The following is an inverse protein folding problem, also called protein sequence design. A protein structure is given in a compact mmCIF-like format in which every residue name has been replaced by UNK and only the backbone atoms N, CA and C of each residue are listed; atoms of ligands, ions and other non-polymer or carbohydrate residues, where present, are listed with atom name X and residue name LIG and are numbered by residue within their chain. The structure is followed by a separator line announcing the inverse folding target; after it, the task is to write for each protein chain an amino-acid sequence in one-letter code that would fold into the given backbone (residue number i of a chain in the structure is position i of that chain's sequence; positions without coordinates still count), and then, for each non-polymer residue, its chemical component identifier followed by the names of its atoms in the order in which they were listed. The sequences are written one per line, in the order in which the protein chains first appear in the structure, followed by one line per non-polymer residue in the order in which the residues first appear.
data_IF_963154053548
#
_entry.id   IF_963154053548
#
_cell.length_a   1.000
_cell.length_b   1.000
_cell.length_c   1.000
_cell.angle_alpha   90.00
_cell.angle_beta   90.00
_cell.angle_gamma   90.00
#
_symmetry.space_group_name_H-M   'P 1'
#
loop_
_entity.id
_entity.type
_entity.pdbx_description
1 polymer ?
#
# COMPACT_ATOMS: atom_id res chain seq x y z
N UNK A 1 -6.08 -1.58 31.65
CA UNK A 1 -4.41 -1.75 30.26
C UNK A 1 -4.91 -3.27 29.76
N UNK A 2 -5.19 -2.51 28.60
CA UNK A 2 -5.75 -3.85 27.97
C UNK A 2 -4.96 -4.81 26.82
N UNK A 3 -5.68 -6.16 26.84
CA UNK A 3 -5.29 -7.03 26.21
C UNK A 3 -5.05 -7.35 24.40
N UNK A 4 -6.01 -5.50 24.17
CA UNK A 4 -5.95 -5.90 22.62
C UNK A 4 -4.14 -5.56 22.48
N UNK A 5 -3.56 -4.53 23.06
CA UNK A 5 -1.81 -3.75 22.85
C UNK A 5 -1.08 -5.12 22.64
N UNK A 6 -1.18 -6.20 23.07
CA UNK A 6 -0.21 -7.41 23.09
C UNK A 6 -0.20 -8.00 21.63
N UNK A 7 -1.77 -8.17 21.12
CA UNK A 7 -1.96 -8.91 19.87
C UNK A 7 -1.27 -8.15 18.48
N UNK A 8 -1.06 -6.57 18.55
CA UNK A 8 -0.68 -5.93 17.43
C UNK A 8 0.83 -6.12 17.32
N UNK A 9 1.52 -6.05 18.71
CA UNK A 9 3.03 -5.82 18.76
C UNK A 9 3.79 -7.14 18.19
N UNK A 10 2.96 -8.34 17.99
CA UNK A 10 3.92 -9.73 17.35
C UNK A 10 3.48 -10.10 15.86
N UNK A 11 2.15 -9.16 15.44
CA UNK A 11 2.15 -8.87 13.92
C UNK A 11 3.07 -8.52 13.12
N UNK A 12 3.54 -7.21 13.07
CA UNK A 12 3.81 -6.25 13.03
C UNK A 12 5.39 -6.13 12.84
N UNK A 13 5.95 -7.09 13.20
CA UNK A 13 7.77 -7.24 12.83
C UNK A 13 8.32 -8.56 12.26
N UNK A 14 8.19 -8.63 10.97
CA UNK A 14 8.95 -9.76 10.25
C UNK A 14 8.92 -9.37 8.80
N UNK A 15 9.59 -8.39 8.14
CA UNK A 15 9.69 -8.13 6.91
C UNK A 15 10.86 -7.60 6.87
N UNK A 16 12.21 -7.96 7.07
CA UNK A 16 13.08 -7.25 6.47
C UNK A 16 14.01 -7.37 5.00
N UNK A 17 13.34 -6.50 4.03
CA UNK A 17 13.88 -6.81 2.91
C UNK A 17 15.16 -5.96 2.57
N UNK A 18 15.27 -6.93 1.58
CA UNK A 18 17.12 -6.91 1.30
C UNK A 18 16.99 -6.54 -0.08
N UNK A 19 17.50 -4.98 -0.09
CA UNK A 19 17.25 -4.48 -1.58
C UNK A 19 18.91 -4.73 -2.44
N UNK A 20 18.55 -5.53 -3.02
CA UNK A 20 19.95 -5.65 -4.00
C UNK A 20 19.54 -4.93 -5.72
N UNK A 21 20.56 -4.09 -5.52
CA UNK A 21 21.06 -3.37 -6.86
C UNK A 21 21.46 -4.36 -7.88
N UNK A 22 20.13 -4.73 -8.98
CA UNK A 22 20.72 -5.41 -9.98
C UNK A 22 20.71 -4.17 -11.50
N UNK A 23 21.97 -3.97 -11.98
CA UNK A 23 22.46 -3.21 -12.73
C UNK A 23 22.07 -4.26 -14.32
N UNK A 24 21.45 -3.44 -15.13
CA UNK A 24 20.95 -4.54 -16.15
C UNK A 24 21.89 -4.06 -17.34
N UNK A 25 22.44 -5.08 -17.73
CA UNK A 25 23.43 -4.94 -19.32
C UNK A 25 23.58 -6.02 -19.87
N UNK A 26 22.68 -7.14 -20.23
CA UNK A 26 22.66 -8.23 -21.24
C UNK A 26 21.29 -8.24 -22.41
N UNK A 27 21.94 -8.02 -23.00
CA UNK A 27 20.30 -8.18 -24.30
C UNK A 27 20.33 -9.61 -25.12
N UNK A 28 19.91 -10.48 -24.26
CA UNK A 28 19.51 -11.69 -24.73
C UNK A 28 17.94 -11.49 -25.41
N UNK A 29 17.92 -12.19 -26.41
CA UNK A 29 16.69 -11.71 -27.17
C UNK A 29 15.57 -12.65 -26.18
N UNK A 30 14.63 -11.18 -25.96
CA UNK A 30 13.75 -12.18 -25.07
C UNK A 30 12.22 -12.34 -25.29
N UNK A 31 12.18 -13.35 -26.04
CA UNK A 31 10.73 -13.46 -25.94
C UNK A 31 9.68 -13.30 -25.08
N UNK A 32 9.12 -12.25 -25.48
CA UNK A 32 7.82 -11.93 -24.91
C UNK A 32 6.38 -11.96 -24.99
N UNK A 33 5.76 -12.24 -24.55
CA UNK A 33 4.19 -13.35 -24.84
C UNK A 33 3.40 -12.23 -23.88
N UNK A 34 2.05 -12.24 -24.38
CA UNK A 34 1.31 -11.11 -23.42
C UNK A 34 0.83 -12.19 -22.43
N UNK A 35 0.26 -11.98 -21.31
CA UNK A 35 -0.08 -13.24 -20.24
C UNK A 35 -1.59 -12.60 -19.19
N UNK A 36 -1.89 -11.46 -19.67
CA UNK A 36 -3.49 -10.76 -19.20
C UNK A 36 -4.16 -11.90 -18.56
N UNK A 37 -4.71 -12.60 -19.04
CA UNK A 37 -5.86 -13.69 -18.73
C UNK A 37 -5.32 -14.48 -17.36
N UNK A 38 -3.85 -14.85 -17.11
CA UNK A 38 -3.36 -15.36 -16.37
C UNK A 38 -2.72 -14.75 -14.97
N UNK A 39 -2.51 -13.39 -15.13
CA UNK A 39 -2.58 -12.35 -13.98
C UNK A 39 -3.29 -12.15 -13.54
N UNK A 40 -5.09 -12.26 -14.50
CA UNK A 40 -6.26 -11.34 -14.13
C UNK A 40 -6.73 -13.11 -12.83
N UNK A 41 -5.90 -13.96 -13.47
CA UNK A 41 -6.71 -15.59 -12.94
C UNK A 41 -6.13 -15.40 -11.60
N UNK A 42 -4.76 -14.93 -11.01
CA UNK A 42 -3.68 -14.90 -9.86
C UNK A 42 -4.15 -13.64 -9.25
N UNK A 43 -4.30 -12.44 -9.56
CA UNK A 43 -5.48 -11.67 -8.88
C UNK A 43 -6.34 -11.21 -7.96
N UNK A 44 -7.50 -12.27 -9.46
CA UNK A 44 -8.88 -13.11 -8.42
C UNK A 44 -8.48 -14.09 -7.38
N UNK A 45 -7.46 -14.84 -7.30
CA UNK A 45 -7.12 -15.88 -6.61
C UNK A 45 -6.71 -15.28 -5.28
N UNK A 46 -5.50 -14.44 -5.30
CA UNK A 46 -5.15 -13.30 -4.36
C UNK A 46 -6.00 -12.68 -3.53
N UNK A 47 -6.53 -12.19 -4.20
CA UNK A 47 -8.09 -11.32 -3.59
C UNK A 47 -8.89 -11.77 -3.25
N UNK A 48 -9.57 -13.14 -3.63
CA UNK A 48 -10.24 -13.99 -2.75
C UNK A 48 -9.44 -14.44 -1.31
N UNK A 49 -8.56 -14.91 -1.07
CA UNK A 49 -7.79 -15.05 -0.47
C UNK A 49 -7.80 -14.49 0.46
N UNK A 50 -7.65 -13.12 0.43
CA UNK A 50 -7.24 -11.85 1.28
C UNK A 50 -8.35 -11.82 2.04
N UNK A 51 -9.61 -11.71 0.91
CA UNK A 51 -10.98 -11.49 1.74
C UNK A 51 -11.68 -12.89 2.50
N UNK A 52 -11.41 -13.46 2.25
CA UNK A 52 -12.10 -15.31 3.15
C UNK A 52 -10.81 -15.21 3.88
N UNK A 53 -9.61 -15.09 4.14
CA UNK A 53 -9.02 -14.47 5.81
C UNK A 53 -8.97 -13.34 6.33
N UNK A 54 -10.08 -12.52 5.71
CA UNK A 54 -10.85 -11.06 6.58
C UNK A 54 -9.30 -10.31 7.47
N UNK A 55 -8.23 -10.37 6.22
CA UNK A 55 -7.05 -9.96 7.24
C UNK A 55 -7.18 -8.52 6.51
N UNK A 56 -6.71 -7.43 7.70
CA UNK A 56 -6.57 -6.31 7.36
C UNK A 56 -5.28 -5.60 8.15
N UNK A 57 -4.49 -4.92 7.66
CA UNK A 57 -3.27 -4.61 7.81
C UNK A 57 -3.58 -3.31 9.11
N UNK A 58 -3.17 -4.16 10.49
CA UNK A 58 -2.83 -2.82 11.57
C UNK A 58 -2.03 -1.68 11.32
N UNK A 59 -2.31 -0.43 11.11
CA UNK A 59 -1.47 0.58 10.81
C UNK A 59 -1.09 1.21 12.31
N UNK A 60 -0.25 1.42 12.69
CA UNK A 60 0.64 2.13 13.72
C UNK A 60 -0.12 3.58 13.60
N UNK A 61 -0.76 3.73 15.10
CA UNK A 61 -0.78 5.39 15.55
C UNK A 61 0.25 6.07 14.97
N UNK A 62 0.25 7.63 15.09
CA UNK A 62 1.11 8.60 15.46
C UNK A 62 0.95 9.78 16.11
N UNK A 63 1.83 10.41 16.55
CA UNK A 63 1.19 11.85 16.89
C UNK A 63 2.58 12.93 16.44
N UNK A 64 1.74 13.66 15.88
CA UNK A 64 2.83 14.80 15.04
C UNK A 64 2.24 15.88 15.26
N UNK A 65 3.07 17.37 15.31
CA UNK A 65 2.91 18.57 15.05
C UNK A 65 2.57 19.15 13.74
N UNK A 66 1.79 19.64 13.08
CA UNK A 66 1.58 19.74 11.88
C UNK A 66 2.12 21.64 11.81
N UNK A 67 2.78 21.90 11.08
CA UNK A 67 2.62 23.57 11.02
C UNK A 67 1.91 23.92 10.29
N UNK A 68 0.93 25.11 10.47
CA UNK A 68 0.03 25.68 10.04
C UNK A 68 0.76 26.89 8.71
N UNK A 69 -0.04 26.58 7.50
CA UNK A 69 0.54 27.99 6.70
C UNK A 69 -0.86 28.06 6.34
N UNK A 70 -1.00 29.71 6.28
CA UNK A 70 -2.21 30.38 6.07
C UNK A 70 -1.79 31.23 4.85
N UNK A 71 -2.32 31.06 3.85
CA UNK A 71 -1.92 32.22 2.12
C UNK A 71 -0.91 32.01 1.98
N UNK A 72 0.29 31.28 2.43
CA UNK A 72 1.61 31.34 2.02
C UNK A 72 1.99 31.33 2.56
N UNK A 73 2.12 31.77 4.00
CA UNK A 73 2.73 32.18 5.34
C UNK A 73 2.53 31.29 6.13
N UNK A 74 3.89 30.31 6.56
CA UNK A 74 4.15 29.98 7.48
C UNK A 74 3.54 30.81 9.58
N UNK A 75 2.47 30.44 10.07
CA UNK A 75 1.99 31.08 11.11
C UNK A 75 3.06 29.92 12.15
N UNK A 76 3.48 30.71 13.00
CA UNK A 76 4.49 30.03 14.67
C UNK A 76 3.47 29.31 15.12
N UNK A 77 2.75 28.64 14.43
CA UNK A 77 1.62 27.65 15.42
C UNK A 77 1.36 26.42 14.30
N UNK A 78 1.07 25.13 15.16
CA UNK A 78 0.96 23.95 14.80
C UNK A 78 0.11 23.22 15.43
N UNK A 79 -0.71 22.32 14.35
CA UNK A 79 -1.59 21.70 14.94
C UNK A 79 -1.12 20.29 15.57
N UNK A 80 -1.54 20.30 16.70
CA UNK A 80 -1.37 18.78 17.23
C UNK A 80 -2.46 17.33 17.30
N UNK A 81 -1.75 16.75 16.22
CA UNK A 81 -2.65 15.38 15.47
C UNK A 81 -2.25 14.49 15.98
N UNK A 82 -2.70 13.48 16.90
CA UNK A 82 -2.41 12.11 17.44
C UNK A 82 -3.74 11.25 17.28
N UNK A 83 -2.93 10.37 16.44
CA UNK A 83 -4.38 9.59 15.67
C UNK A 83 -3.41 7.64 16.26
N UNK A 84 -4.75 6.88 16.90
CA UNK A 84 -4.24 5.43 17.08
C UNK A 84 -5.42 4.55 16.13
N UNK A 85 -4.24 3.95 16.12
CA UNK A 85 -4.99 1.90 15.38
C UNK A 85 -5.65 2.35 14.14
N UNK A 86 -4.88 2.83 13.09
CA UNK A 86 -4.93 2.36 11.20
C UNK A 86 -5.46 1.20 11.11
N UNK A 87 -6.61 1.33 10.32
CA UNK A 87 -6.72 0.18 9.16
C UNK A 87 -6.71 0.36 7.83
N UNK A 88 -5.93 -0.38 7.09
CA UNK A 88 -6.42 -0.28 5.53
C UNK A 88 -7.63 -1.41 4.72
N UNK A 89 -8.48 -0.59 4.10
CA UNK A 89 -9.24 -1.41 3.54
C UNK A 89 -8.95 -1.17 1.75
N UNK A 90 -9.87 -2.39 1.37
CA UNK A 90 -9.76 -2.34 -0.01
C UNK A 90 -8.62 -3.03 -0.72
N UNK A 91 -7.98 -3.48 0.21
CA UNK A 91 -6.20 -4.22 -0.50
C UNK A 91 -6.83 -5.48 -1.37
N UNK A 92 -7.81 -6.05 -0.80
CA UNK A 92 -8.77 -6.85 -1.47
C UNK A 92 -9.63 -7.24 -2.86
N UNK A 93 -9.27 -5.84 -3.76
CA UNK A 93 -9.72 -5.55 -4.52
C UNK A 93 -8.08 -5.01 -5.44
N UNK A 94 -7.28 -5.49 -5.89
CA UNK A 94 -5.64 -5.32 -6.58
C UNK A 94 -6.70 -5.74 -8.07
N UNK A 95 -6.44 -4.78 -9.23
CA UNK A 95 -6.73 -4.93 -10.20
C UNK A 95 -5.56 -4.54 -11.29
N UNK A 96 -5.45 -5.41 -12.72
CA UNK A 96 -4.29 -5.07 -13.54
C UNK A 96 -4.27 -3.95 -14.16
N UNK A 97 -3.57 -2.85 -14.04
CA UNK A 97 -4.23 -2.02 -15.17
C UNK A 97 -2.78 -1.67 -16.57
N UNK A 98 -3.68 -2.16 -17.72
CA UNK A 98 -2.94 -2.00 -19.33
C UNK A 98 -2.40 -3.96 -19.26
N UNK A 99 -1.38 -3.71 -20.08
CA UNK A 99 -0.74 -5.12 -20.58
C UNK A 99 0.18 -5.70 -19.58
N UNK A 100 0.11 -7.06 -19.28
CA UNK A 100 1.02 -7.44 -18.59
C UNK A 100 1.82 -8.41 -19.28
N UNK A 101 3.05 -8.67 -19.55
CA UNK A 101 4.02 -9.31 -20.43
C UNK A 101 4.94 -10.18 -19.72
N UNK A 102 4.96 -11.37 -19.90
CA UNK A 102 6.15 -12.58 -19.10
C UNK A 102 7.21 -12.68 -20.30
N UNK A 103 8.34 -12.66 -19.92
CA UNK A 103 9.93 -12.57 -21.10
C UNK A 103 10.57 -13.73 -20.55
N UNK A 104 10.83 -13.93 -21.48
CA UNK A 104 11.68 -15.62 -21.25
C UNK A 104 12.66 -15.28 -21.47
N UNK A 105 14.28 -15.26 -20.99
CA UNK A 105 15.55 -15.73 -21.49
C UNK A 105 16.19 -16.98 -21.25
N UNK A 106 17.06 -17.02 -21.21
CA UNK A 106 18.10 -18.49 -20.93
C UNK A 106 18.30 -18.93 -19.33
N UNK A 107 18.12 -18.57 -18.82
CA UNK A 107 18.43 -18.13 -17.13
C UNK A 107 17.30 -18.02 -16.45
N UNK A 108 16.40 -16.83 -16.91
CA UNK A 108 15.01 -16.81 -15.80
C UNK A 108 13.99 -16.04 -16.53
N UNK A 109 12.88 -16.28 -15.98
CA UNK A 109 11.62 -15.30 -16.79
C UNK A 109 11.32 -14.26 -16.02
N UNK A 110 10.70 -13.41 -16.81
CA UNK A 110 10.44 -12.05 -16.13
C UNK A 110 8.85 -11.47 -16.25
N UNK A 111 7.94 -11.72 -15.17
CA UNK A 111 6.57 -10.81 -15.63
C UNK A 111 6.62 -9.56 -15.07
N UNK A 112 6.17 -8.81 -15.96
CA UNK A 112 6.33 -7.12 -15.78
C UNK A 112 4.95 -6.44 -15.98
N UNK A 113 4.42 -5.66 -15.08
CA UNK A 113 2.75 -5.22 -15.49
C UNK A 113 2.69 -3.85 -14.48
N UNK A 114 2.07 -3.10 -14.48
CA UNK A 114 1.00 -2.14 -13.95
C UNK A 114 -0.39 -2.74 -12.83
N UNK A 115 0.06 -2.59 -11.97
CA UNK A 115 -0.96 -3.00 -10.84
C UNK A 115 -1.94 -1.70 -10.35
N UNK A 116 -3.66 -1.67 -10.20
CA UNK A 116 -3.89 -0.40 -9.73
C UNK A 116 -4.88 -0.73 -8.58
N UNK A 117 -5.06 0.00 -7.64
CA UNK A 117 -6.33 -0.16 -6.53
C UNK A 117 -7.13 0.85 -7.37
N UNK A 118 -8.43 0.80 -7.88
CA UNK A 118 -9.26 2.04 -7.55
C UNK A 118 -9.48 2.98 -6.41
N UNK A 119 -9.31 2.67 -5.31
CA UNK A 119 -9.54 3.30 -3.94
C UNK A 119 -8.56 2.30 -2.93
N UNK A 120 -8.22 2.82 -1.66
CA UNK A 120 -7.93 2.71 -0.88
C UNK A 120 -8.48 3.53 0.23
N UNK A 121 -8.55 2.97 1.36
CA UNK A 121 -9.18 3.97 2.35
C UNK A 121 -8.36 3.44 3.95
N UNK A 122 -7.37 4.21 4.56
CA UNK A 122 -6.52 4.44 5.76
C UNK A 122 -8.29 4.63 6.81
N UNK A 123 -8.61 4.30 7.48
CA UNK A 123 -9.31 4.64 8.66
C UNK A 123 -8.83 4.50 9.44
N UNK A 124 -8.61 4.96 11.08
CA UNK A 124 -8.44 5.60 12.08
C UNK A 124 -9.96 6.06 13.45
N UNK A 125 -9.68 4.84 14.02
CA UNK A 125 -10.92 4.89 14.53
C UNK A 125 -10.89 5.52 16.18
N UNK A 126 -9.87 6.30 16.38
CA UNK A 126 -9.68 7.20 16.85
C UNK A 126 -8.69 8.26 16.53
N UNK A 127 -9.14 9.57 16.60
CA UNK A 127 -7.86 10.42 16.38
C UNK A 127 -8.30 12.25 17.36
N UNK A 128 -7.67 12.79 17.70
CA UNK A 128 -7.60 13.53 18.56
C UNK A 128 -6.58 15.13 17.96
N UNK A 129 -7.02 15.98 17.68
CA UNK A 129 -6.21 17.40 17.18
C UNK A 129 -6.16 18.64 18.30
N UNK A 130 -5.12 19.59 17.96
CA UNK A 130 -5.68 20.51 19.11
C UNK A 130 -4.67 21.69 18.34
N UNK A 131 -5.53 22.47 18.18
CA UNK A 131 -4.49 24.08 17.62
C UNK A 131 -5.22 25.31 18.55
N UNK A 132 -4.47 25.84 19.51
CA UNK A 132 -4.47 26.60 20.18
C UNK A 132 -5.38 26.40 21.77
N UNK A 133 -6.50 27.10 21.76
CA UNK A 133 -7.59 26.48 22.60
C UNK A 133 -8.86 26.14 22.22
N UNK A 134 -8.20 25.39 21.02
CA UNK A 134 -9.71 24.27 19.82
C UNK A 134 -8.88 23.01 20.62
N UNK A 135 -9.77 22.09 20.25
CA UNK A 135 -10.10 20.17 20.39
C UNK A 135 -11.17 20.19 19.66
N UNK A 136 -10.48 18.81 18.95
CA UNK A 136 -11.81 17.89 18.23
C UNK A 136 -11.06 16.16 18.30
N UNK A 137 -12.19 16.15 18.42
CA UNK A 137 -11.71 14.36 18.88
C UNK A 137 -12.68 13.71 17.68
N UNK A 138 -12.74 12.43 17.14
CA UNK A 138 -12.98 11.75 16.25
C UNK A 138 -12.66 10.25 15.86
N UNK A 139 -13.27 10.11 14.39
CA UNK A 139 -12.63 9.48 13.36
C UNK A 139 -11.99 9.99 12.34
N UNK A 140 -10.67 9.64 11.79
CA UNK A 140 -10.45 9.78 10.35
C UNK A 140 -10.34 8.89 9.53
N UNK A 141 -10.43 9.34 8.56
CA UNK A 141 -10.49 8.14 7.59
C UNK A 141 -9.05 9.44 5.99
N UNK A 142 -8.53 8.49 5.22
CA UNK A 142 -7.76 9.41 4.20
C UNK A 142 -8.15 8.14 3.02
N UNK A 143 -9.19 8.74 1.68
CA UNK A 143 -9.08 7.60 1.13
C UNK A 143 -8.20 7.75 -0.80
N UNK A 144 -7.64 7.24 -0.75
CA UNK A 144 -6.36 7.58 -1.96
C UNK A 144 -7.53 6.75 -2.65
N UNK A 145 -7.41 7.72 -4.17
CA UNK A 145 -8.90 7.40 -4.98
C UNK A 145 -8.19 6.69 -6.07
N UNK A 146 -7.08 6.64 -6.75
CA UNK A 146 -6.43 5.49 -7.26
C UNK A 146 -4.70 5.58 -6.73
N UNK A 147 -4.15 4.07 -6.70
CA UNK A 147 -2.77 3.94 -6.70
C UNK A 147 -2.19 2.88 -7.75
N UNK A 148 -1.66 3.33 -8.76
CA UNK A 148 -1.02 2.88 -9.77
C UNK A 148 0.51 2.54 -9.60
N UNK A 149 1.00 1.31 -9.48
CA UNK A 149 2.44 0.60 -9.03
C UNK A 149 3.08 -0.56 -10.24
N UNK A 150 3.89 -0.41 -10.81
CA UNK A 150 4.69 -1.22 -11.93
C UNK A 150 4.94 -1.98 -10.95
N UNK A 151 5.06 -3.41 -11.36
CA UNK A 151 6.17 -4.76 -10.70
C UNK A 151 7.43 -5.72 -11.69
N UNK A 152 8.01 -6.08 -11.09
CA UNK A 152 8.91 -7.01 -11.58
C UNK A 152 8.76 -7.96 -11.20
N UNK A 153 8.64 -9.08 -11.17
CA UNK A 153 8.76 -10.57 -10.95
C UNK A 153 9.87 -11.17 -11.51
N UNK A 154 10.57 -11.60 -11.13
CA UNK A 154 11.44 -12.81 -11.66
C UNK A 154 11.12 -14.25 -10.81
N UNK A 155 11.51 -15.04 -12.06
CA UNK A 155 11.49 -16.40 -11.79
C UNK A 155 12.82 -17.02 -12.10
N UNK A 156 13.69 -18.05 -11.51
CA UNK A 156 14.10 -18.67 -12.04
C UNK A 156 14.19 -20.33 -11.58
N UNK A 157 15.51 -20.80 -11.19
CA UNK A 157 15.22 -22.50 -11.16
C UNK A 157 14.84 -22.62 -9.40
N UNK A 158 15.15 -22.05 -8.78
CA UNK A 158 14.82 -22.01 -7.62
C UNK A 158 14.76 -20.85 -6.77
N UNK A 159 14.22 -19.98 -7.19
CA UNK A 159 13.80 -18.41 -6.47
C UNK A 159 12.76 -17.85 -7.24
N UNK A 160 11.76 -17.39 -6.77
CA UNK A 160 10.38 -16.59 -7.84
C UNK A 160 10.41 -15.46 -6.69
N UNK A 161 10.64 -13.98 -7.10
CA UNK A 161 10.34 -13.22 -5.91
C UNK A 161 9.99 -11.52 -6.89
N UNK A 162 9.61 -10.87 -6.36
CA UNK A 162 9.33 -9.72 -6.84
C UNK A 162 10.71 -8.99 -6.35
N UNK A 163 11.45 -8.72 -7.70
CA UNK A 163 13.06 -7.70 -7.89
C UNK A 163 12.54 -6.39 -8.00
N UNK A 164 10.98 -6.12 -8.61
CA UNK A 164 11.22 -4.33 -8.30
C UNK A 164 9.18 -4.16 -8.15
N UNK A 165 9.42 -2.82 -6.99
CA UNK A 165 7.99 -2.70 -7.15
C UNK A 165 7.65 -1.05 -7.30
N UNK A 166 7.53 -0.16 -7.93
CA UNK A 166 7.28 1.33 -7.57
C UNK A 166 6.03 1.43 -8.04
N UNK A 167 5.44 2.93 -7.26
CA UNK A 167 4.75 3.55 -6.82
C UNK A 167 4.33 4.56 -7.65
N UNK A 168 3.72 4.70 -9.11
CA UNK A 168 3.67 5.77 -10.30
C UNK A 168 2.89 7.09 -9.65
N UNK A 169 1.37 6.54 -9.53
CA UNK A 169 0.68 7.36 -9.36
C UNK A 169 -0.07 7.54 -8.02
N UNK A 170 0.25 8.30 -7.02
CA UNK A 170 -0.69 8.33 -5.89
C UNK A 170 -1.55 9.73 -6.33
N UNK A 171 -2.39 9.42 -6.70
CA UNK A 171 -3.05 10.64 -6.84
C UNK A 171 -3.58 11.45 -5.33
N UNK A 172 -4.22 12.63 -6.01
CA UNK A 172 -4.56 13.39 -4.53
C UNK A 172 -5.66 12.72 -3.74
N UNK A 173 -5.15 12.26 -2.43
CA UNK A 173 -6.61 11.36 -1.68
C UNK A 173 -6.74 12.36 -0.92
N UNK A 174 -7.67 12.35 -0.44
CA UNK A 174 -8.61 13.39 0.56
C UNK A 174 -8.77 12.61 2.00
N UNK A 175 -8.69 13.74 2.96
CA UNK A 175 -8.74 13.20 4.62
C UNK A 175 -10.64 13.42 4.60
N UNK A 176 -11.18 12.77 5.72
CA UNK A 176 -12.61 12.35 6.03
C UNK A 176 -12.15 12.74 7.20
N UNK A 177 -12.96 13.63 8.24
CA UNK A 177 -13.39 13.87 9.64
C UNK A 177 -14.30 13.53 9.86
N UNK A 178 -14.63 12.55 10.58
CA UNK A 178 -16.08 12.49 11.66
C UNK A 178 -16.01 12.61 12.80
N UNK A 179 -16.60 13.87 13.38
CA UNK A 179 -16.58 14.50 14.34
C UNK A 179 -18.20 15.16 14.25
N UNK A 180 -18.42 15.27 15.76
CA UNK A 180 -19.55 16.52 16.46
C UNK A 180 -19.30 17.63 15.59
N UNK A 181 -20.85 18.01 14.81
CA UNK A 181 -20.98 19.33 14.24
C UNK A 181 -20.85 20.42 14.96
N UNK A 182 -19.92 21.33 15.44
CA UNK A 182 -19.78 22.60 15.96
C UNK A 182 -19.31 23.66 14.81
N UNK A 183 -19.28 24.98 16.01
CA UNK A 183 -17.99 25.93 14.73
C UNK A 183 -16.97 25.73 15.10
N UNK A 184 -16.28 24.96 16.12
CA UNK A 184 -15.43 24.93 16.59
C UNK A 184 -14.42 23.75 15.61
N UNK A 185 -15.23 22.79 15.92
CA UNK A 185 -14.91 21.82 14.90
C UNK A 185 -15.05 21.89 13.33
N UNK A 186 -15.92 22.91 12.81
CA UNK A 186 -15.71 23.25 11.49
C UNK A 186 -14.29 24.09 11.18
N UNK A 187 -14.09 25.42 12.33
CA UNK A 187 -12.83 25.95 12.34
C UNK A 187 -11.42 24.97 11.96
N UNK A 188 -11.35 24.00 12.71
CA UNK A 188 -10.64 22.65 13.01
C UNK A 188 -10.11 22.16 12.01
N UNK A 189 -11.00 21.39 11.45
CA UNK A 189 -10.98 20.67 9.76
C UNK A 189 -10.63 21.74 9.25
N UNK A 190 -10.70 22.75 8.76
CA UNK A 190 -10.37 23.80 7.53
C UNK A 190 -8.18 23.96 8.10
N UNK A 191 -8.21 24.69 9.40
CA UNK A 191 -6.89 24.02 9.56
C UNK A 191 -6.13 22.96 9.49
N UNK A 192 -7.02 21.81 9.73
CA UNK A 192 -6.35 20.64 9.42
C UNK A 192 -6.08 20.16 8.27
N UNK A 193 -7.56 20.23 7.27
CA UNK A 193 -7.32 19.71 5.58
C UNK A 193 -6.30 20.62 4.70
N UNK A 194 -5.61 22.14 5.38
CA UNK A 194 -5.07 22.53 4.81
C UNK A 194 -3.52 22.42 5.39
N UNK A 195 -3.12 21.90 6.51
CA UNK A 195 -1.89 21.52 7.23
C UNK A 195 -1.69 20.46 6.40
N UNK A 196 -2.71 19.17 6.30
CA UNK A 196 -2.32 18.18 5.61
C UNK A 196 -2.37 17.98 4.24
N UNK A 197 -2.43 18.75 3.26
CA UNK A 197 -1.65 19.25 2.10
C UNK A 197 -0.55 18.34 2.25
N UNK A 198 0.57 18.37 2.83
CA UNK A 198 1.79 17.45 2.66
C UNK A 198 1.67 15.79 2.98
N UNK A 199 1.18 15.21 2.60
CA UNK A 199 0.81 14.14 2.86
C UNK A 199 1.98 12.54 2.62
N UNK A 200 2.91 13.44 3.18
CA UNK A 200 4.49 12.26 2.91
C UNK A 200 4.32 10.95 3.61
N UNK A 201 3.52 11.48 5.10
CA UNK A 201 3.46 10.29 5.94
C UNK A 201 2.56 9.51 5.79
N UNK A 202 1.74 9.34 5.25
CA UNK A 202 0.22 8.55 5.14
C UNK A 202 0.66 7.96 3.51
N UNK A 203 1.38 8.55 2.66
CA UNK A 203 1.56 7.75 1.25
C UNK A 203 2.60 7.18 1.72
N UNK A 204 3.71 7.19 2.13
CA UNK A 204 4.82 6.00 2.93
C UNK A 204 3.73 4.61 3.69
N UNK A 205 2.96 5.01 3.93
CA UNK A 205 2.25 3.99 4.49
C UNK A 205 1.48 3.48 3.60
N UNK A 206 1.03 4.08 2.52
CA UNK A 206 0.22 3.28 1.60
C UNK A 206 1.44 2.21 0.45
N UNK A 207 2.41 3.28 0.14
CA UNK A 207 2.97 2.37 -0.80
C UNK A 207 3.82 1.46 -0.11
N UNK A 208 3.84 0.80 1.50
CA UNK A 208 4.39 -0.10 2.33
C UNK A 208 3.74 -1.34 2.19
N UNK A 209 2.06 -0.94 2.79
CA UNK A 209 1.24 -1.89 2.60
C UNK A 209 0.97 -2.68 1.22
N UNK A 210 0.77 -1.26 0.54
CA UNK A 210 0.96 -1.68 -0.92
C UNK A 210 1.46 -2.99 -1.96
N UNK A 211 3.41 -2.66 -1.82
CA UNK A 211 4.19 -3.55 -1.43
C UNK A 211 3.93 -4.86 -1.13
N UNK A 212 3.77 -4.68 0.35
CA UNK A 212 4.00 -5.86 1.11
C UNK A 212 2.31 -6.95 0.34
N UNK A 213 1.51 -6.31 -0.10
CA UNK A 213 0.68 -7.30 -0.38
C UNK A 213 0.72 -7.75 -1.81
N UNK A 214 1.31 -7.16 -2.72
CA UNK A 214 2.26 -7.88 -4.10
C UNK A 214 3.45 -8.74 -3.29
N UNK A 215 4.09 -8.07 -3.05
CA UNK A 215 5.37 -9.81 -2.30
C UNK A 215 4.51 -10.56 -2.01
N UNK A 216 3.74 -10.69 -1.18
CA UNK A 216 2.99 -11.86 0.18
C UNK A 216 1.85 -12.47 -0.48
N UNK A 217 1.09 -11.90 -1.21
CA UNK A 217 -0.28 -12.37 -1.63
C UNK A 217 -0.11 -12.76 -3.14
N UNK A 218 0.03 -11.84 -4.01
CA UNK A 218 0.19 -11.66 -5.47
C UNK A 218 1.29 -12.83 -6.16
N UNK A 219 2.95 -12.14 -5.95
CA UNK A 219 3.51 -12.85 -6.11
C UNK A 219 4.11 -14.72 -5.92
N UNK A 220 3.48 -14.79 -4.30
CA UNK A 220 3.43 -15.89 -3.99
C UNK A 220 2.31 -17.05 -5.06
N UNK A 221 0.71 -16.38 -5.33
CA UNK A 221 0.21 -16.83 -5.80
C UNK A 221 0.60 -17.35 -7.70
N UNK A 222 1.43 -16.08 -8.21
CA UNK A 222 2.12 -16.56 -9.17
C UNK A 222 3.56 -17.07 -9.41
N UNK A 223 4.18 -17.73 -8.52
CA UNK A 223 5.58 -18.42 -8.00
C UNK A 223 4.40 -19.82 -8.24
N UNK A 224 3.36 -20.08 -7.72
CA UNK A 224 2.94 -20.98 -7.46
C UNK A 224 2.24 -21.99 -8.73
N UNK A 225 1.54 -20.95 -9.46
CA UNK A 225 1.07 -21.24 -10.82
C UNK A 225 2.06 -21.63 -11.75
N UNK A 226 3.48 -20.66 -11.47
CA UNK A 226 4.65 -21.86 -12.33
C UNK A 226 5.27 -23.25 -11.96
N UNK A 227 5.25 -23.16 -11.12
CA UNK A 227 5.38 -24.08 -10.43
C UNK A 227 4.44 -25.72 -10.52
N UNK A 228 3.58 -25.42 -11.19
CA UNK A 228 2.01 -26.35 -11.76
C UNK A 228 2.35 -26.19 -13.11
N UNK A 229 3.07 -25.56 -13.81
CA UNK A 229 3.18 -25.66 -14.94
C UNK A 229 4.64 -26.32 -15.57
N UNK A 230 5.10 -26.31 -14.72
CA UNK A 230 6.70 -26.94 -14.81
C UNK A 230 6.22 -28.85 -14.93
N UNK A 231 6.57 -29.37 -15.97
CA UNK A 231 6.51 -30.53 -16.34
C UNK A 231 6.71 -31.36 -15.25
N UNK A 232 6.42 -32.39 -15.19
CA UNK A 232 6.68 -33.67 -14.17
C UNK A 232 7.99 -34.09 -13.80
N UNK A 233 9.07 -34.36 -14.80
CA UNK A 233 10.25 -34.44 -14.96
C UNK A 233 11.49 -33.83 -14.45
N UNK A 234 11.29 -32.43 -14.29
CA UNK A 234 11.62 -31.37 -13.46
C UNK A 234 11.55 -30.88 -12.09
N UNK A 235 10.44 -31.55 -11.94
CA UNK A 235 10.39 -31.31 -10.16
C UNK A 235 11.26 -32.04 -9.52
N UNK A 236 12.74 -31.84 -9.10
CA UNK A 236 13.42 -32.34 -7.87
C UNK A 236 13.03 -32.30 -6.71
#
# INVERSE_FOLDING_TARGET
MSLIRAICFVLCFGGFSRSGIFSANYVLSTECTAVNDDVDKVLNASNEHMKTRGWQPCIEGFKEDVPVSILGFTIPASVSLSVYSGSLKSLEKLTRAGDAAECSSSIFDTLGGTLTYDSLELSYEYFKASFLSLEMEGKLSFVQARADADFVIATGNEDCSLQSFKVRNLNMGSYKFTVEPTWQTWLLEIVLNHAMIDQGTTLNVFEKQYQWYVENFFSQYWCDSQSTKLPLYLRR
#
